data_IF_967521400772
#
_entry.id   IF_967521400772
#
_cell.length_a   1.000
_cell.length_b   1.000
_cell.length_c   1.000
_cell.angle_alpha   90.00
_cell.angle_beta   90.00
_cell.angle_gamma   90.00
#
_symmetry.space_group_name_H-M   'P 1'
#
loop_
_entity.id
_entity.type
_entity.pdbx_description
1 polymer ?
#
# COMPACT_ATOMS: atom_id res chain seq x y z
N UNK A 1 -1.20 -13.71 10.04
CA UNK A 1 -1.51 -12.79 9.00
C UNK A 1 -2.23 -13.60 7.67
N UNK A 2 -3.63 -13.01 7.55
CA UNK A 2 -4.12 -13.69 6.15
C UNK A 2 -3.38 -13.77 4.80
N UNK A 3 -3.75 -14.32 3.86
CA UNK A 3 -3.22 -14.24 2.44
C UNK A 3 -3.68 -13.34 1.75
N UNK A 4 -5.22 -12.73 2.28
CA UNK A 4 -6.06 -11.91 1.67
C UNK A 4 -6.81 -11.03 2.38
N UNK A 5 -6.77 -9.74 1.91
CA UNK A 5 -8.05 -9.15 3.05
C UNK A 5 -9.22 -8.55 2.24
N UNK A 6 -10.30 -8.85 2.62
CA UNK A 6 -11.59 -8.37 1.81
C UNK A 6 -12.40 -7.59 2.05
N UNK A 7 -12.75 -6.34 1.25
CA UNK A 7 -13.31 -5.64 1.59
C UNK A 7 -14.61 -5.47 0.94
N UNK A 8 -15.26 -4.63 0.51
CA UNK A 8 -16.43 -4.74 -0.01
C UNK A 8 -15.99 -4.76 -1.84
N UNK A 9 -15.47 -3.75 -1.98
CA UNK A 9 -15.04 -3.92 -3.61
C UNK A 9 -13.78 -4.00 -3.92
N UNK A 10 -12.69 -4.47 -2.78
CA UNK A 10 -11.00 -4.98 -3.50
C UNK A 10 -10.92 -5.83 -1.90
N UNK A 11 -10.02 -6.76 -2.62
CA UNK A 11 -8.87 -7.30 -2.50
C UNK A 11 -7.96 -6.72 -1.93
N UNK A 12 -7.22 -6.68 -1.21
CA UNK A 12 -5.84 -6.16 -0.55
C UNK A 12 -4.90 -7.35 -0.16
N UNK A 13 -3.77 -7.88 -1.04
CA UNK A 13 -2.94 -9.08 -0.94
C UNK A 13 -1.74 -8.51 -0.72
N UNK A 14 -1.28 -9.06 0.38
CA UNK A 14 -0.13 -8.82 0.77
C UNK A 14 1.08 -9.02 -0.33
N UNK A 15 2.45 -8.03 -0.13
CA UNK A 15 3.42 -8.31 -0.99
C UNK A 15 3.58 -9.57 -0.94
N UNK A 16 4.07 -9.95 -2.69
CA UNK A 16 4.56 -10.82 -2.37
C UNK A 16 5.15 -11.38 -4.04
N UNK A 17 6.33 -11.88 -4.14
CA UNK A 17 6.98 -12.04 -5.58
C UNK A 17 5.99 -12.35 -6.78
N UNK A 18 5.67 -12.91 -6.74
CA UNK A 18 4.33 -13.29 -7.93
C UNK A 18 3.90 -12.58 -8.65
N UNK A 19 3.85 -11.25 -7.82
CA UNK A 19 3.16 -9.87 -8.51
C UNK A 19 3.84 -9.26 -8.75
N UNK A 20 5.10 -9.46 -9.06
CA UNK A 20 6.28 -8.79 -9.63
C UNK A 20 5.57 -8.26 -11.24
N UNK A 21 5.06 -8.65 -12.14
CA UNK A 21 4.75 -8.10 -13.61
C UNK A 21 3.75 -7.10 -13.08
N UNK A 22 2.76 -7.11 -12.43
CA UNK A 22 1.83 -6.35 -12.12
C UNK A 22 1.70 -4.90 -11.35
N UNK A 23 2.94 -5.22 -10.27
CA UNK A 23 3.62 -4.25 -9.97
C UNK A 23 4.09 -3.40 -10.84
N UNK A 24 4.72 -3.72 -11.54
CA UNK A 24 5.54 -3.25 -12.76
C UNK A 24 4.96 -2.60 -13.62
N UNK A 25 3.65 -3.03 -13.90
CA UNK A 25 2.79 -2.52 -14.81
C UNK A 25 1.88 -1.29 -14.44
N UNK A 26 1.75 -1.97 -12.92
CA UNK A 26 0.59 -0.65 -11.87
C UNK A 26 1.89 1.03 -12.21
N UNK A 27 3.09 0.98 -11.57
CA UNK A 27 4.02 1.82 -11.52
C UNK A 27 4.47 2.30 -12.84
N UNK A 28 4.52 1.82 -14.31
CA UNK A 28 4.23 2.02 -15.32
C UNK A 28 3.03 2.80 -15.90
N UNK A 29 2.04 2.39 -15.96
CA UNK A 29 1.20 3.20 -15.94
C UNK A 29 0.83 4.34 -14.75
N UNK A 30 1.22 4.63 -14.11
CA UNK A 30 1.19 5.66 -12.99
C UNK A 30 2.19 6.45 -13.21
N UNK A 31 3.60 6.56 -13.66
CA UNK A 31 4.67 7.20 -13.47
C UNK A 31 4.78 8.54 -13.83
N UNK A 32 4.02 9.41 -14.50
CA UNK A 32 3.63 10.62 -14.73
C UNK A 32 2.65 10.85 -13.38
N UNK A 33 2.07 10.13 -12.74
CA UNK A 33 1.01 11.07 -11.76
C UNK A 33 1.62 10.61 -10.67
N UNK A 34 2.48 9.92 -10.04
CA UNK A 34 3.32 9.74 -9.02
C UNK A 34 4.19 10.21 -9.13
N UNK A 35 5.10 11.02 -10.29
CA UNK A 35 6.23 11.91 -9.93
C UNK A 35 6.58 12.79 -8.85
N UNK A 36 5.30 14.14 -8.76
CA UNK A 36 5.55 14.87 -7.91
C UNK A 36 5.25 14.54 -6.27
N UNK A 37 5.03 13.67 -6.04
CA UNK A 37 5.11 12.51 -4.67
C UNK A 37 6.20 11.80 -4.76
N UNK A 38 6.91 11.11 -5.48
CA UNK A 38 7.77 10.01 -4.67
C UNK A 38 9.11 10.70 -5.13
N UNK A 39 10.18 9.96 -4.53
CA UNK A 39 11.88 10.19 -5.19
C UNK A 39 12.01 9.56 -6.48
N UNK A 40 12.77 10.49 -6.83
CA UNK A 40 13.08 9.66 -8.14
C UNK A 40 13.71 8.77 -8.83
N UNK A 41 13.28 7.76 -9.44
CA UNK A 41 13.42 6.83 -9.61
C UNK A 41 14.24 6.37 -10.97
N UNK A 42 15.11 5.30 -10.85
CA UNK A 42 15.80 5.33 -11.81
C UNK A 42 15.00 4.15 -13.02
N UNK A 43 15.34 4.05 -14.52
CA UNK A 43 14.59 3.46 -15.77
C UNK A 43 13.96 1.95 -15.34
N UNK A 44 15.06 1.32 -14.18
CA UNK A 44 15.08 -0.11 -14.23
C UNK A 44 14.05 -0.17 -12.89
N UNK A 45 13.73 0.58 -11.96
CA UNK A 45 12.39 0.39 -11.18
C UNK A 45 10.85 -0.14 -11.88
N UNK A 46 11.02 0.06 -13.33
CA UNK A 46 9.77 -0.17 -13.94
C UNK A 46 9.57 -1.34 -14.49
N UNK A 47 10.84 -2.13 -14.10
CA UNK A 47 10.86 -3.81 -14.43
C UNK A 47 10.49 -4.63 -13.55
N UNK A 48 9.77 -5.82 -14.35
CA UNK A 48 9.54 -6.76 -12.80
C UNK A 48 10.57 -7.15 -12.71
N UNK A 49 11.60 -7.35 -12.87
CA UNK A 49 12.82 -7.90 -12.15
C UNK A 49 13.05 -6.90 -10.83
N UNK A 50 12.83 -5.57 -11.06
CA UNK A 50 13.28 -5.04 -9.95
C UNK A 50 12.20 -5.02 -8.54
N UNK A 51 11.24 -5.11 -9.59
CA UNK A 51 9.66 -5.18 -8.19
C UNK A 51 9.85 -6.65 -7.51
N UNK A 52 10.59 -8.05 -7.85
CA UNK A 52 10.36 -9.07 -7.57
C UNK A 52 11.92 -8.69 -6.55
N UNK A 53 12.89 -8.21 -6.63
CA UNK A 53 13.68 -7.48 -5.52
C UNK A 53 12.82 -6.96 -4.33
N UNK A 54 12.39 -5.64 -4.45
CA UNK A 54 11.50 -5.33 -3.87
C UNK A 54 10.46 -5.91 -2.70
N UNK A 55 9.59 -7.17 -3.56
CA UNK A 55 9.00 -7.80 -2.99
C UNK A 55 9.35 -9.48 -2.27
N UNK A 56 10.48 -9.58 -2.58
CA UNK A 56 11.28 -10.13 -1.51
C UNK A 56 11.45 -9.67 -0.57
N UNK A 57 12.38 -8.24 -0.35
CA UNK A 57 12.51 -7.41 0.94
C UNK A 57 11.19 -7.33 1.42
N UNK A 58 9.67 -6.91 0.91
CA UNK A 58 8.41 -6.76 1.60
C UNK A 58 8.18 -8.14 2.26
N UNK A 59 8.84 -9.63 1.77
CA UNK A 59 8.07 -10.78 2.17
C UNK A 59 9.20 -10.79 3.82
N UNK A 60 10.08 -10.47 3.32
CA UNK A 60 11.17 -10.67 4.68
C UNK A 60 10.63 -9.56 5.57
N UNK A 61 10.57 -8.43 5.28
CA UNK A 61 10.07 -7.26 6.56
C UNK A 61 8.59 -7.49 7.13
N UNK A 62 7.67 -8.83 6.40
CA UNK A 62 6.28 -9.01 7.06
C UNK A 62 6.62 -10.18 7.93
N UNK A 63 7.98 -11.53 8.07
CA UNK A 63 8.57 -12.17 8.39
C UNK A 63 8.90 -11.71 9.62
N UNK A 64 9.78 -10.71 9.52
CA UNK A 64 10.28 -9.93 10.63
C UNK A 64 9.12 -9.15 11.52
N UNK A 65 8.05 -9.15 11.10
CA UNK A 65 6.56 -7.64 11.56
C UNK A 65 7.59 -6.47 11.80
N UNK A 66 8.55 -5.92 10.58
CA UNK A 66 9.36 -4.78 10.64
C UNK A 66 8.48 -3.92 9.41
N UNK A 67 7.57 -4.56 8.62
CA UNK A 67 6.88 -3.64 8.09
C UNK A 67 5.64 -4.26 7.32
N UNK A 68 4.56 -4.22 6.67
CA UNK A 68 3.31 -4.83 6.10
C UNK A 68 3.11 -4.22 4.60
N UNK A 69 3.11 -4.51 3.58
CA UNK A 69 2.83 -3.39 2.79
C UNK A 69 1.61 -5.03 1.54
N UNK A 70 0.79 -4.15 1.47
CA UNK A 70 -0.92 -4.92 0.42
C UNK A 70 -0.52 -4.00 -0.62
N UNK A 71 -0.94 -4.97 -1.92
CA UNK A 71 -0.95 -4.40 -3.12
C UNK A 71 -2.63 -4.47 -2.91
N UNK A 72 -3.66 -3.93 -4.05
CA UNK A 72 -5.06 -3.68 -3.72
C UNK A 72 -5.38 -3.72 -5.11
N UNK A 73 -6.52 -4.68 -5.56
CA UNK A 73 -7.16 -4.92 -6.35
C UNK A 73 -8.30 -5.11 -6.21
N UNK A 74 -9.19 -4.71 -7.96
CA UNK A 74 -10.90 -4.64 -7.35
C UNK A 74 -11.03 -5.65 -7.77
N UNK A 75 -12.03 -6.51 -6.99
CA UNK A 75 -12.78 -7.68 -7.32
C UNK A 75 -12.96 -8.06 -8.56
N UNK A 76 -13.77 -7.05 -9.20
CA UNK A 76 -14.18 -6.99 -10.16
C UNK A 76 -13.00 -6.87 -11.71
N UNK A 77 -12.26 -6.86 -10.98
CA UNK A 77 -11.05 -6.46 -11.91
C UNK A 77 -9.82 -7.10 -11.14
N UNK A 78 -9.63 -8.61 -10.93
CA UNK A 78 -8.20 -9.14 -9.65
C UNK A 78 -7.19 -9.44 -10.71
N UNK A 79 -6.85 -8.93 -12.24
CA UNK A 79 -5.81 -9.16 -12.59
C UNK A 79 -4.76 -7.83 -13.01
N UNK A 80 -5.62 -6.89 -12.21
CA UNK A 80 -4.90 -5.57 -11.90
C UNK A 80 -4.64 -5.03 -10.87
N UNK A 81 -3.60 -4.69 -10.25
CA UNK A 81 -2.91 -3.45 -9.28
C UNK A 81 -3.82 -2.14 -9.54
N UNK A 82 -4.33 -1.69 -8.40
CA UNK A 82 -4.80 -0.56 -8.60
C UNK A 82 -4.23 0.63 -7.66
N UNK A 83 -3.49 -0.11 -6.41
CA UNK A 83 -2.86 0.48 -5.28
C UNK A 83 -1.86 -0.02 -4.58
N UNK A 84 -1.88 0.80 -3.53
CA UNK A 84 -1.04 -0.25 -2.41
C UNK A 84 -1.07 0.75 -1.09
N UNK A 85 -0.91 0.04 -0.10
CA UNK A 85 -1.44 0.44 1.31
C UNK A 85 -0.29 -0.47 1.85
N UNK A 86 0.38 0.47 2.97
CA UNK A 86 1.75 0.04 3.68
C UNK A 86 1.75 0.99 4.79
N UNK A 87 2.06 -0.26 5.86
CA UNK A 87 2.63 0.19 7.58
C UNK A 87 3.87 -0.08 7.33
N UNK A 88 5.15 1.01 7.01
CA UNK A 88 6.22 1.42 7.32
C UNK A 88 6.77 1.28 8.39
N UNK A 89 8.10 1.27 8.48
CA UNK A 89 9.01 1.11 9.94
C UNK A 89 8.17 0.97 11.20
N UNK A 90 7.59 -0.37 11.47
CA UNK A 90 7.29 -0.75 12.55
C UNK A 90 7.93 -0.87 13.71
N UNK A 91 7.16 -0.34 15.14
CA UNK A 91 8.56 -0.17 16.21
C UNK A 91 7.52 -0.75 17.20
N UNK A 92 7.79 -2.14 17.56
CA UNK A 92 7.28 -2.63 19.08
C UNK A 92 8.00 -2.41 20.21
N UNK A 93 7.72 -2.66 21.30
CA UNK A 93 7.81 -2.28 22.73
C UNK A 93 6.95 -1.74 23.19
N UNK A 94 7.26 -0.65 23.84
CA UNK A 94 5.94 0.01 24.12
C UNK A 94 5.56 1.01 23.75
N UNK A 95 5.85 1.41 21.87
CA UNK A 95 5.66 2.31 21.31
C UNK A 95 3.93 1.05 20.52
N UNK A 96 4.60 0.02 19.40
CA UNK A 96 3.70 -0.86 19.01
C UNK A 96 3.12 0.26 17.76
N UNK A 97 3.50 0.85 17.59
CA UNK A 97 3.79 1.93 16.38
C UNK A 97 4.41 1.89 14.88
N UNK A 98 3.73 2.60 13.71
CA UNK A 98 4.15 2.27 12.56
C UNK A 98 3.65 3.63 11.85
N UNK A 99 4.42 4.20 10.76
CA UNK A 99 3.85 4.87 9.27
C UNK A 99 3.08 4.70 8.53
N UNK A 100 1.92 4.84 7.99
CA UNK A 100 0.90 4.49 7.02
C UNK A 100 1.07 5.41 5.85
N UNK A 101 1.53 4.50 4.47
CA UNK A 101 1.76 5.01 3.08
C UNK A 101 0.49 4.81 2.39
N UNK A 102 0.15 4.84 1.14
CA UNK A 102 -0.89 4.60 0.02
C UNK A 102 -0.78 4.99 -0.68
N UNK A 103 -0.51 4.86 -2.17
CA UNK A 103 -1.29 5.55 -3.42
C UNK A 103 -1.98 4.41 -4.15
N UNK A 104 -2.79 5.08 -5.07
CA UNK A 104 -3.48 4.56 -5.63
C UNK A 104 -3.80 5.17 -7.33
N UNK A 105 -3.70 4.12 -8.05
CA UNK A 105 -3.74 4.63 -9.89
C UNK A 105 -4.49 5.44 -10.30
N UNK A 106 -4.09 6.48 -10.88
CA UNK A 106 -4.74 7.53 -11.66
C UNK A 106 -6.52 7.40 -12.19
N UNK A 107 -6.48 6.08 -12.79
CA UNK A 107 -7.83 5.74 -13.07
C UNK A 107 -9.15 5.75 -12.47
N UNK A 108 -8.34 5.36 -11.28
CA UNK A 108 -9.27 5.28 -9.93
C UNK A 108 -9.90 5.71 -8.74
N UNK A 109 -9.38 7.26 -9.23
CA UNK A 109 -9.55 7.93 -8.04
C UNK A 109 -11.00 8.64 -8.31
N UNK A 110 -11.18 8.80 -6.78
CA UNK A 110 -12.39 9.60 -6.39
C UNK A 110 -13.64 8.89 -6.14
N UNK A 111 -13.18 7.52 -5.95
CA UNK A 111 -14.79 6.83 -5.83
C UNK A 111 -14.68 5.85 -4.08
N UNK A 112 -13.83 6.51 -3.16
CA UNK A 112 -13.75 5.98 -2.02
C UNK A 112 -13.12 4.98 -1.61
N UNK A 113 -12.32 4.36 -2.50
CA UNK A 113 -11.55 2.86 -2.91
C UNK A 113 -10.49 3.04 -1.68
N UNK A 114 -9.67 4.43 -1.74
CA UNK A 114 -8.31 4.17 -0.77
C UNK A 114 -9.12 4.33 0.56
N UNK A 115 -10.02 5.15 1.23
CA UNK A 115 -10.92 5.17 2.23
C UNK A 115 -11.17 4.02 2.57
N UNK A 116 -11.46 2.70 1.77
CA UNK A 116 -12.32 1.72 2.02
C UNK A 116 -10.79 0.92 2.27
N UNK A 117 -9.45 0.81 1.61
CA UNK A 117 -8.36 -0.07 1.99
C UNK A 117 -7.75 0.53 3.01
N UNK A 118 -7.55 1.47 3.49
CA UNK A 118 -6.74 2.24 4.21
C UNK A 118 -7.96 1.36 5.48
N UNK A 119 -8.93 1.80 5.99
CA UNK A 119 -10.04 1.33 6.89
C UNK A 119 -9.25 -0.11 7.46
N UNK A 120 -9.56 -1.08 6.17
CA UNK A 120 -9.27 -2.48 6.44
C UNK A 120 -8.19 -2.39 6.58
N UNK A 121 -7.12 -1.97 6.41
CA UNK A 121 -5.69 -2.09 6.85
C UNK A 121 -5.04 -1.77 8.35
N UNK A 122 -6.11 -0.15 8.90
CA UNK A 122 -5.97 0.08 9.71
C UNK A 122 -6.60 -0.85 11.69
N UNK A 123 -7.91 -1.29 10.55
CA UNK A 123 -8.49 -2.59 11.60
C UNK A 123 -7.58 -3.84 11.77
N UNK A 124 -6.99 -4.23 10.80
CA UNK A 124 -6.04 -5.46 10.33
C UNK A 124 -4.97 -5.33 11.28
N UNK A 125 -4.37 -3.52 11.29
CA UNK A 125 -3.10 -2.82 12.13
C UNK A 125 -3.41 -3.43 13.69
N UNK A 126 -4.42 -2.86 13.83
CA UNK A 126 -5.02 -3.25 15.29
C UNK A 126 -6.16 -4.56 16.11
N UNK A 127 -6.58 -5.32 14.95
CA UNK A 127 -7.05 -6.36 15.78
C UNK A 127 -6.32 -7.52 15.44
N UNK A 128 -5.05 -7.37 14.18
CA UNK A 128 -4.70 -8.66 14.41
C UNK A 128 -3.36 -8.70 14.52
N UNK A 129 -2.69 -7.68 14.06
CA UNK A 129 -1.20 -7.17 14.00
C UNK A 129 -0.39 -6.41 15.66
N UNK A 130 -1.14 -6.15 16.49
CA UNK A 130 -1.01 -5.49 17.75
C UNK A 130 -0.41 -4.20 17.66
N UNK A 131 -1.07 -3.42 16.29
CA UNK A 131 -0.25 -2.48 17.00
C UNK A 131 -0.88 -1.41 17.45
N UNK A 132 -0.72 -0.37 17.77
CA UNK A 132 -1.74 0.55 18.82
C UNK A 132 -1.53 2.10 18.30
N UNK A 133 -0.51 2.27 17.38
CA UNK A 133 -0.45 3.85 17.13
C UNK A 133 -0.40 3.37 15.76
N UNK A 134 -0.50 4.73 14.66
CA UNK A 134 -0.34 4.72 13.05
C UNK A 134 -0.43 6.31 13.07
N UNK A 135 0.56 6.69 12.17
CA UNK A 135 1.12 7.86 11.59
C UNK A 135 1.04 8.05 10.15
N UNK A 136 0.37 9.03 9.66
CA UNK A 136 0.61 9.52 8.47
C UNK A 136 1.46 10.80 8.26
N UNK A 137 2.42 10.94 7.09
CA UNK A 137 2.87 11.92 6.88
C UNK A 137 2.67 12.25 5.25
N UNK A 138 2.09 13.56 5.19
CA UNK A 138 1.25 14.23 3.88
C UNK A 138 1.50 15.29 4.16
N UNK A 139 2.00 15.74 2.37
CA UNK A 139 2.59 16.94 2.56
C UNK A 139 1.75 17.74 2.19
N UNK A 140 1.59 18.89 2.31
CA UNK A 140 0.20 20.04 2.74
C UNK A 140 -0.03 20.31 1.66
N UNK A 141 0.32 20.20 -0.02
CA UNK A 141 -0.07 20.12 -1.33
C UNK A 141 -0.90 19.01 -1.69
N UNK A 142 -0.88 17.68 -0.81
CA UNK A 142 -1.77 16.22 -1.81
C UNK A 142 -2.73 16.31 -1.00
N UNK A 143 -3.65 17.22 -1.43
CA UNK A 143 -5.33 17.63 -1.22
C UNK A 143 -5.72 16.28 -1.24
N UNK A 144 -5.63 15.18 -2.01
CA UNK A 144 -6.36 14.11 -2.23
C UNK A 144 -6.00 12.89 -1.25
N UNK A 145 -4.67 12.74 -0.78
CA UNK A 145 -4.28 12.06 0.69
C UNK A 145 -4.46 12.18 1.87
N UNK A 146 -4.73 14.17 2.00
CA UNK A 146 -5.49 14.74 3.41
C UNK A 146 -7.12 14.13 3.35
N UNK A 147 -7.68 14.00 2.33
CA UNK A 147 -9.02 13.60 2.05
C UNK A 147 -9.18 12.50 2.57
N UNK A 148 -8.52 11.76 2.12
CA UNK A 148 -8.52 10.10 2.75
C UNK A 148 -8.19 9.77 3.91
N UNK A 149 -7.09 10.68 4.30
CA UNK A 149 -7.02 10.60 6.13
C UNK A 149 -7.97 10.79 6.86
N UNK A 150 -8.94 12.00 6.61
CA UNK A 150 -9.75 12.96 7.12
C UNK A 150 -11.25 12.06 7.48
N UNK A 151 -11.12 11.06 6.12
CA UNK A 151 -12.59 10.14 6.02
C UNK A 151 -12.17 9.62 6.82
N UNK A 152 -11.07 8.65 7.09
CA UNK A 152 -10.68 7.30 7.67
C UNK A 152 -10.58 8.07 9.26
N UNK A 153 -11.21 8.89 9.82
CA UNK A 153 -10.67 9.22 11.18
C UNK A 153 -8.78 9.44 11.62
#
# INVERSE_FOLDING_TARGET
MKQCYETERLLLLPAAQPQAQMVADYYCRNKAFFEPFDPQREPNFFTAEYQRRLLVQDEENRERAAGFRFYIVPKEQPGQIIGMVALNNVVWGSFCSCFLGYKLDKDWLRQGLMSEAVNECVRTAFEELGLHRIEANIMPHNIASLGVVRRCG
#
